data_IF_154909015716
#
_entry.id   IF_154909015716
#
_cell.length_a   1.000
_cell.length_b   1.000
_cell.length_c   1.000
_cell.angle_alpha   90.00
_cell.angle_beta   90.00
_cell.angle_gamma   90.00
#
_symmetry.space_group_name_H-M   'P 1'
#
loop_
_entity.id
_entity.type
_entity.pdbx_description
1 polymer ?
#
# COMPACT_ATOMS: atom_id res chain seq x y z
N UNK A 1 -16.28 5.06 -3.85
CA UNK A 1 -16.06 4.31 -3.02
C UNK A 1 -16.48 2.97 -3.26
N UNK A 2 -16.06 1.85 -3.53
CA UNK A 2 -16.64 0.19 -3.50
C UNK A 2 -15.74 -0.30 -2.39
N UNK A 3 -17.06 -1.34 -1.29
CA UNK A 3 -16.58 -2.02 -0.43
C UNK A 3 -16.71 -3.17 -1.21
N UNK A 4 -15.98 -4.28 -0.80
CA UNK A 4 -15.61 -5.91 -1.23
C UNK A 4 -15.19 -6.42 -0.11
N UNK A 5 -15.95 -7.43 0.66
CA UNK A 5 -16.35 -8.29 1.48
C UNK A 5 -15.56 -9.70 0.99
N UNK A 6 -14.37 -10.11 1.99
CA UNK A 6 -14.53 -11.73 2.08
C UNK A 6 -14.18 -12.38 3.31
N UNK A 7 -14.19 -13.94 3.05
CA UNK A 7 -14.46 -14.46 3.79
C UNK A 7 -13.51 -14.62 4.98
N UNK A 8 -12.07 -14.34 4.78
CA UNK A 8 -10.61 -14.53 5.23
C UNK A 8 -10.06 -13.48 4.39
N UNK A 9 -8.46 -13.13 5.33
CA UNK A 9 -7.37 -12.47 3.88
C UNK A 9 -6.94 -13.88 2.91
N UNK A 10 -7.23 -14.78 3.09
CA UNK A 10 -6.73 -15.73 2.05
C UNK A 10 -7.91 -15.59 0.93
N UNK A 11 -9.30 -15.34 0.83
CA UNK A 11 -10.21 -15.40 -0.35
C UNK A 11 -9.85 -13.62 -0.65
N UNK A 12 -9.19 -12.97 0.25
CA UNK A 12 -9.14 -11.31 -0.27
C UNK A 12 -7.78 -11.14 -0.99
N UNK A 13 -7.14 -12.09 -0.63
CA UNK A 13 -5.59 -12.13 -1.30
C UNK A 13 -5.52 -12.65 -3.06
N UNK A 14 -6.41 -14.08 -2.80
CA UNK A 14 -6.46 -14.84 -3.90
C UNK A 14 -7.45 -13.67 -5.21
N UNK A 15 -8.74 -13.23 -5.04
CA UNK A 15 -9.37 -12.60 -5.39
C UNK A 15 -8.75 -11.22 -5.94
N UNK A 16 -7.88 -10.13 -5.12
CA UNK A 16 -7.14 -8.46 -5.29
C UNK A 16 -5.74 -9.45 -6.27
N UNK A 17 -4.99 -10.16 -5.80
CA UNK A 17 -4.10 -11.04 -6.82
C UNK A 17 -4.97 -10.97 -8.45
N UNK A 18 -5.70 -11.81 -8.25
CA UNK A 18 -6.37 -12.49 -9.81
C UNK A 18 -6.54 -10.55 -10.69
N UNK A 19 -7.18 -10.08 -9.66
CA UNK A 19 -7.53 -8.63 -10.26
C UNK A 19 -6.20 -7.98 -11.04
N UNK A 20 -5.32 -8.08 -10.28
CA UNK A 20 -3.98 -7.26 -10.86
C UNK A 20 -3.39 -8.03 -12.25
N UNK A 21 -3.92 -9.38 -12.05
CA UNK A 21 -3.32 -10.35 -13.39
C UNK A 21 -3.79 -10.27 -14.68
N UNK A 22 -5.20 -10.07 -13.84
CA UNK A 22 -6.34 -9.49 -14.94
C UNK A 22 -6.21 -8.33 -16.04
N UNK A 23 -5.68 -6.97 -14.83
CA UNK A 23 -5.62 -5.82 -15.24
C UNK A 23 -4.01 -5.65 -16.08
N UNK A 24 -3.11 -6.65 -16.22
CA UNK A 24 -1.83 -7.01 -16.64
C UNK A 24 -2.28 -7.51 -17.96
N UNK A 25 -3.04 -8.26 -18.01
CA UNK A 25 -3.57 -9.16 -18.90
C UNK A 25 -4.28 -8.10 -20.56
N UNK A 26 -4.77 -7.41 -19.63
CA UNK A 26 -5.65 -6.05 -20.19
C UNK A 26 -5.01 -5.07 -20.68
N UNK A 27 -3.80 -5.15 -20.31
CA UNK A 27 -2.40 -3.58 -20.71
C UNK A 27 -1.28 -4.36 -20.05
N UNK A 28 -0.77 -5.25 -20.79
CA UNK A 28 0.62 -5.78 -20.43
C UNK A 28 1.57 -4.41 -20.04
N UNK A 29 1.39 -2.80 -20.37
CA UNK A 29 2.65 -2.13 -19.83
C UNK A 29 1.85 -1.12 -19.22
N UNK A 30 0.09 -1.76 -18.27
CA UNK A 30 0.29 -1.37 -16.78
C UNK A 30 1.26 -0.73 -15.97
N UNK A 31 0.71 0.29 -15.41
CA UNK A 31 2.16 0.84 -14.45
C UNK A 31 1.30 0.66 -13.23
N UNK A 32 2.02 -0.03 -12.26
CA UNK A 32 1.46 -1.12 -10.80
C UNK A 32 1.87 0.32 -9.50
N UNK A 33 1.34 0.60 -8.03
CA UNK A 33 1.87 0.70 -7.49
C UNK A 33 1.71 0.10 -5.97
N UNK A 34 2.82 -0.45 -5.75
CA UNK A 34 2.93 -1.69 -4.65
C UNK A 34 3.37 -0.88 -3.80
N UNK A 35 2.83 -1.72 -2.29
CA UNK A 35 2.98 -1.62 -1.02
C UNK A 35 3.82 -3.14 -0.45
N UNK A 36 4.83 -2.71 0.86
CA UNK A 36 5.20 -3.45 1.78
C UNK A 36 4.43 -4.45 2.74
N UNK A 37 4.38 -4.55 3.56
CA UNK A 37 4.19 -5.37 4.89
C UNK A 37 3.16 -6.50 4.87
N UNK A 38 2.56 -6.86 5.93
CA UNK A 38 1.83 -8.38 6.01
C UNK A 38 0.69 -8.24 4.90
N UNK A 39 0.40 -7.04 4.80
CA UNK A 39 -0.95 -7.00 3.68
C UNK A 39 -1.46 -7.45 2.80
N UNK A 40 -0.48 -7.34 1.99
CA UNK A 40 -0.39 -7.76 0.83
C UNK A 40 0.44 -9.15 0.00
N UNK A 41 0.97 -9.32 1.37
CA UNK A 41 1.07 -10.82 1.08
C UNK A 41 0.57 -12.00 -0.15
N UNK A 42 -0.91 -12.57 0.59
CA UNK A 42 -1.83 -12.99 -0.25
C UNK A 42 -1.98 -12.59 -1.16
N UNK A 43 -2.14 -11.36 -1.61
CA UNK A 43 -2.37 -10.78 -3.08
C UNK A 43 -1.02 -10.97 -4.12
N UNK A 44 0.19 -10.84 -3.35
CA UNK A 44 1.48 -11.46 -4.32
C UNK A 44 1.59 -12.58 -4.55
N UNK A 45 1.70 -13.63 -3.33
CA UNK A 45 1.40 -15.38 -3.56
C UNK A 45 0.14 -15.24 -4.75
N UNK A 46 -0.61 -14.78 -4.87
CA UNK A 46 -1.62 -14.96 -6.19
C UNK A 46 -1.80 -13.99 -7.53
N UNK A 47 -0.73 -13.67 -7.65
CA UNK A 47 -0.18 -13.01 -8.87
C UNK A 47 0.97 -13.64 -9.26
N UNK A 48 1.51 -13.77 -8.10
CA UNK A 48 2.79 -15.39 -8.91
C UNK A 48 2.08 -16.28 -9.65
N UNK A 49 1.35 -16.95 -9.16
CA UNK A 49 0.43 -18.51 -9.16
C UNK A 49 -0.48 -17.83 -10.32
N UNK A 50 -1.69 -17.06 -10.60
CA UNK A 50 -2.02 -16.62 -11.41
C UNK A 50 -1.23 -16.84 -12.80
N UNK A 51 -0.31 -15.78 -12.74
CA UNK A 51 0.98 -15.21 -13.50
C UNK A 51 1.33 -16.25 -14.02
N UNK A 52 1.66 -17.44 -13.39
CA UNK A 52 2.48 -18.64 -14.52
C UNK A 52 1.15 -19.25 -14.59
N UNK A 53 0.43 -19.70 -14.32
CA UNK A 53 -1.09 -20.50 -14.50
C UNK A 53 -1.46 -19.56 -16.07
N UNK A 54 -1.17 -18.62 -16.21
CA UNK A 54 -2.36 -18.38 -17.33
C UNK A 54 -1.14 -18.10 -18.39
N UNK A 55 -0.02 -17.77 -17.78
CA UNK A 55 0.91 -17.00 -19.01
C UNK A 55 1.53 -15.56 -19.04
N UNK A 56 1.08 -14.94 -18.10
CA UNK A 56 0.59 -13.24 -18.34
C UNK A 56 2.37 -13.10 -18.01
N UNK A 57 2.75 -12.03 -18.99
CA UNK A 57 4.15 -11.58 -18.61
C UNK A 57 3.44 -10.44 -18.07
N UNK A 58 4.93 -9.71 -17.03
CA UNK A 58 4.96 -8.89 -16.60
C UNK A 58 6.09 -7.88 -16.79
N UNK A 59 7.40 -8.99 -18.25
CA UNK A 59 8.25 -7.94 -18.87
C UNK A 59 7.75 -6.60 -19.14
N UNK A 60 6.81 -5.97 -19.51
CA UNK A 60 6.34 -4.56 -19.69
C UNK A 60 6.12 -3.44 -18.61
N UNK A 61 5.72 -4.23 -17.30
CA UNK A 61 5.23 -3.93 -16.44
C UNK A 61 6.17 -2.63 -15.96
N UNK A 62 5.60 -1.43 -15.17
CA UNK A 62 6.05 -0.82 -14.78
C UNK A 62 6.07 -0.47 -13.02
N UNK A 63 6.63 -0.76 -12.03
CA UNK A 63 6.00 -0.68 -10.72
C UNK A 63 6.69 0.30 -9.71
N UNK A 64 5.59 1.24 -9.17
CA UNK A 64 6.10 2.52 -8.04
C UNK A 64 6.03 1.88 -6.47
N UNK A 65 6.90 1.61 -5.88
CA UNK A 65 6.51 1.55 -4.32
C UNK A 65 6.18 2.90 -3.40
N UNK A 66 5.44 2.78 -3.22
CA UNK A 66 4.90 3.56 -1.71
C UNK A 66 6.34 4.24 -1.06
N UNK A 67 6.80 3.57 -0.56
CA UNK A 67 8.00 3.88 0.66
C UNK A 67 9.29 3.30 0.30
N UNK A 68 10.17 3.91 1.11
CA UNK A 68 11.45 3.14 1.29
C UNK A 68 12.22 3.85 2.42
N UNK A 69 13.12 2.84 3.37
CA UNK A 69 13.97 3.35 4.41
C UNK A 69 14.54 4.03 3.85
N UNK A 70 15.25 5.15 4.84
CA UNK A 70 16.47 5.92 4.30
C UNK A 70 18.02 5.44 5.54
N UNK A 71 18.83 5.44 4.50
CA UNK A 71 20.20 5.16 5.18
C UNK A 71 20.38 3.46 5.93
N UNK A 72 19.00 2.66 5.36
CA UNK A 72 18.97 1.04 5.88
C UNK A 72 20.44 0.55 6.18
N UNK A 73 20.63 0.33 7.28
CA UNK A 73 21.75 -0.73 7.40
C UNK A 73 22.10 -2.35 7.66
N UNK A 74 20.90 -2.61 7.03
CA UNK A 74 21.01 -3.86 6.45
C UNK A 74 19.84 -4.01 5.71
N UNK A 75 20.59 -4.49 4.33
CA UNK A 75 19.98 -4.76 2.99
C UNK A 75 19.05 -5.29 2.72
N UNK A 76 18.92 -6.36 3.57
CA UNK A 76 17.83 -7.56 3.54
C UNK A 76 16.68 -7.08 3.99
N UNK A 77 16.45 -5.84 4.42
CA UNK A 77 15.21 -5.39 5.14
C UNK A 77 15.21 -4.20 4.70
N UNK A 78 15.44 -3.78 3.47
CA UNK A 78 15.05 -2.55 2.76
C UNK A 78 13.49 -3.34 1.92
N UNK A 79 12.91 -2.01 1.92
CA UNK A 79 11.69 -2.68 0.87
C UNK A 79 11.34 -2.89 -0.77
N UNK A 80 13.13 -2.63 -0.65
CA UNK A 80 13.65 -3.38 -2.45
C UNK A 80 13.61 -4.62 -1.96
N UNK A 81 14.10 -5.43 -1.52
CA UNK A 81 14.60 -6.59 -0.65
C UNK A 81 13.11 -7.64 -0.48
N UNK A 82 12.16 -6.92 0.16
CA UNK A 82 10.97 -7.22 0.35
C UNK A 82 10.26 -7.50 -0.61
N UNK A 83 10.12 -6.35 -1.44
CA UNK A 83 9.57 -6.81 -3.09
C UNK A 83 10.20 -7.86 -3.82
N UNK A 84 11.43 -7.96 -3.94
CA UNK A 84 12.33 -9.01 -4.38
C UNK A 84 12.17 -10.24 -4.23
N UNK A 85 11.89 -10.49 -2.39
CA UNK A 85 11.71 -12.22 -2.18
C UNK A 85 10.32 -12.77 -2.49
N UNK A 86 9.12 -11.47 -2.25
CA UNK A 86 8.00 -11.76 -1.91
C UNK A 86 7.29 -11.57 -3.42
N UNK A 87 7.46 -10.93 -4.79
CA UNK A 87 7.11 -10.65 -5.95
C UNK A 87 8.30 -10.72 -6.75
N UNK A 88 9.14 -9.97 -7.22
CA UNK A 88 9.53 -9.52 -8.38
C UNK A 88 10.87 -10.93 -8.61
N UNK A 89 10.77 -11.81 -8.14
CA UNK A 89 11.86 -12.76 -8.51
C UNK A 89 11.21 -13.90 -8.88
N UNK A 90 9.72 -13.69 -8.74
CA UNK A 90 9.00 -15.27 -8.70
C UNK A 90 8.39 -14.03 -10.27
N UNK A 91 8.30 -13.37 -10.97
CA UNK A 91 7.42 -13.07 -11.87
C UNK A 91 9.16 -12.35 -13.19
N UNK A 92 8.53 -12.46 -14.21
CA UNK A 92 9.14 -11.63 -15.63
C UNK A 92 9.59 -10.14 -15.54
N UNK A 93 9.22 -9.65 -14.23
CA UNK A 93 9.17 -8.10 -14.52
C UNK A 93 10.86 -7.95 -14.88
N UNK A 94 11.45 -6.76 -15.10
CA UNK A 94 12.90 -5.96 -15.31
C UNK A 94 12.90 -5.09 -14.11
N UNK A 95 14.57 -5.55 -13.53
CA UNK A 95 14.37 -4.61 -12.54
C UNK A 95 14.66 -3.22 -13.31
N UNK A 96 15.35 -2.84 -14.31
CA UNK A 96 15.05 -1.26 -14.49
C UNK A 96 13.25 -1.08 -14.40
N UNK A 97 12.29 -1.65 -14.74
CA UNK A 97 11.51 -1.48 -14.67
C UNK A 97 10.14 -1.19 -13.27
N UNK A 98 11.56 -1.21 -11.84
CA UNK A 98 10.81 -1.18 -9.98
C UNK A 98 11.52 -0.36 -9.85
N UNK A 99 10.72 0.69 -9.38
CA UNK A 99 10.93 2.08 -9.00
C UNK A 99 10.52 2.41 -7.75
N UNK A 100 11.82 2.80 -7.12
CA UNK A 100 11.52 2.90 -5.28
C UNK A 100 11.96 4.26 -4.71
N UNK A 101 11.63 5.13 -4.25
CA UNK A 101 11.35 6.86 -3.56
C UNK A 101 12.51 6.46 -3.10
N UNK A 102 13.27 7.76 -3.28
CA UNK A 102 14.93 8.04 -2.38
C UNK A 102 14.56 9.61 -2.27
N UNK A 103 15.96 9.63 -0.72
CA UNK A 103 15.64 11.10 -0.46
C UNK A 103 16.65 12.08 -1.79
N UNK A 104 17.63 11.51 -2.89
CA UNK A 104 18.46 12.35 -3.52
C UNK A 104 17.39 12.63 -4.99
N UNK A 105 16.18 12.85 -5.00
CA UNK A 105 15.62 12.52 -6.18
C UNK A 105 14.08 12.92 -5.46
N UNK A 106 13.47 13.67 -4.17
CA UNK A 106 12.19 13.70 -4.35
C UNK A 106 11.16 14.32 -5.09
N UNK A 107 11.33 15.56 -5.42
CA UNK A 107 10.71 15.64 -6.54
C UNK A 107 10.65 15.09 -7.70
N UNK A 108 11.39 14.42 -7.93
CA UNK A 108 11.90 13.64 -9.27
C UNK A 108 10.89 12.16 -9.54
N UNK A 109 10.64 11.65 -8.23
CA UNK A 109 10.00 10.51 -7.90
C UNK A 109 7.98 10.80 -8.57
N UNK A 110 7.90 12.05 -8.29
CA UNK A 110 6.77 12.32 -8.71
C UNK A 110 6.41 12.76 -10.43
N UNK A 111 7.69 12.92 -10.36
CA UNK A 111 7.72 13.45 -11.82
C UNK A 111 8.43 12.35 -12.88
N UNK A 112 9.01 11.27 -12.42
CA UNK A 112 9.07 9.78 -12.68
C UNK A 112 7.72 9.43 -13.11
N UNK A 113 7.52 8.96 -11.88
CA UNK A 113 5.77 8.65 -12.26
C UNK A 113 4.58 9.05 -12.94
N UNK A 114 4.33 10.67 -13.13
CA UNK A 114 3.80 11.61 -14.18
C UNK A 114 4.64 11.30 -15.64
N UNK A 115 6.21 11.36 -16.01
CA UNK A 115 6.49 10.98 -16.97
C UNK A 115 6.36 9.44 -17.43
N UNK A 116 6.16 8.69 -17.18
CA UNK A 116 5.77 6.71 -16.87
C UNK A 116 4.11 6.84 -17.49
N UNK A 117 3.92 7.94 -17.33
CA UNK A 117 1.89 8.12 -17.36
C UNK A 117 1.46 8.02 -16.00
N UNK A 118 1.60 8.24 -15.25
CA UNK A 118 1.15 7.93 -13.77
C UNK A 118 0.55 6.43 -13.29
N UNK A 119 0.23 5.93 -12.37
CA UNK A 119 0.07 4.81 -11.73
C UNK A 119 -1.58 4.42 -12.10
N UNK A 120 -1.51 3.04 -12.38
CA UNK A 120 -2.76 2.70 -13.43
C UNK A 120 -3.94 2.11 -11.95
N UNK A 121 -3.22 1.41 -11.27
CA UNK A 121 -3.28 0.62 -10.10
C UNK A 121 -2.57 0.45 -9.06
N UNK A 122 -3.10 0.89 -7.57
CA UNK A 122 -2.32 1.41 -6.37
C UNK A 122 -2.75 0.26 -5.25
N UNK A 123 -1.79 -0.19 -4.99
CA UNK A 123 -2.34 -1.42 -4.18
C UNK A 123 -2.22 -0.16 -2.79
N UNK A 124 -2.77 -0.54 -1.73
CA UNK A 124 -2.83 0.08 -0.13
C UNK A 124 -2.70 -0.67 0.93
N UNK A 125 -1.86 -0.72 1.90
CA UNK A 125 -2.64 -0.98 3.21
C UNK A 125 -2.98 -0.07 4.20
N UNK A 126 -3.60 -0.21 5.31
CA UNK A 126 -3.79 0.91 6.12
C UNK A 126 -3.25 0.36 7.46
N UNK A 127 -2.76 1.95 8.06
CA UNK A 127 -2.09 1.77 9.46
C UNK A 127 -3.47 1.41 10.49
N UNK A 128 -3.13 1.53 11.95
CA UNK A 128 -4.14 1.49 12.81
C UNK A 128 -4.91 3.00 13.23
N UNK A 129 -4.00 4.06 12.68
CA UNK A 129 -4.16 5.32 13.08
C UNK A 129 -4.79 6.03 11.57
N UNK A 130 -4.95 4.79 10.80
CA UNK A 130 -5.60 5.33 9.18
C UNK A 130 -4.12 5.71 8.73
N UNK A 131 -3.13 5.52 8.94
CA UNK A 131 -2.25 6.38 8.20
C UNK A 131 -1.82 5.22 6.62
N UNK A 132 -1.78 5.93 5.28
CA UNK A 132 -1.18 5.00 4.38
C UNK A 132 0.45 5.24 3.82
N UNK A 133 0.87 4.70 3.41
CA UNK A 133 2.71 4.29 3.65
C UNK A 133 3.20 5.04 4.77
N UNK A 134 3.94 6.07 4.75
CA UNK A 134 4.02 6.56 5.75
C UNK A 134 3.95 8.09 5.90
N UNK A 135 2.50 8.06 5.45
CA UNK A 135 2.06 9.67 5.74
C UNK A 135 1.04 9.30 7.19
N UNK A 136 1.42 9.95 8.16
CA UNK A 136 1.03 9.73 9.79
C UNK A 136 -0.37 10.83 9.65
N UNK A 137 -1.17 10.69 10.83
CA UNK A 137 -1.90 11.57 10.98
C UNK A 137 -1.46 13.37 11.14
N UNK A 138 -2.11 13.76 10.48
CA UNK A 138 -1.65 15.65 10.32
C UNK A 138 -0.76 15.74 8.91
N UNK A 139 -0.40 14.50 8.32
CA UNK A 139 -0.08 14.92 6.88
C UNK A 139 -1.56 15.25 6.11
N UNK A 140 -0.80 16.62 4.97
CA UNK A 140 -1.89 16.98 4.11
C UNK A 140 -2.49 16.59 3.09
N UNK A 141 -3.30 15.94 2.63
CA UNK A 141 -3.77 15.46 1.43
C UNK A 141 -3.41 16.09 0.02
N UNK A 142 -3.00 16.84 0.42
CA UNK A 142 -2.01 17.33 -1.06
C UNK A 142 -0.52 17.30 -1.47
N UNK A 143 -0.12 16.49 -0.60
CA UNK A 143 1.07 16.34 0.19
C UNK A 143 1.90 15.27 -0.82
N UNK A 144 3.38 15.61 -1.55
CA UNK A 144 3.87 15.65 -2.25
C UNK A 144 4.79 14.34 -1.64
N UNK A 145 5.67 13.52 -2.63
CA UNK A 145 6.65 12.46 -2.18
C UNK A 145 7.59 13.34 -1.32
N UNK A 146 7.76 12.82 0.09
CA UNK A 146 8.87 13.56 0.86
C UNK A 146 9.44 12.59 2.02
N UNK A 147 10.19 13.59 2.76
CA UNK A 147 10.93 12.58 3.77
C UNK A 147 10.36 12.71 4.88
N UNK A 148 9.78 11.32 5.92
CA UNK A 148 9.25 11.53 6.86
C UNK A 148 10.28 11.15 8.10
N UNK A 149 10.17 11.33 9.20
CA UNK A 149 10.75 11.40 10.67
C UNK A 149 10.31 9.33 11.24
N UNK A 150 10.44 8.46 11.09
CA UNK A 150 9.81 7.44 12.16
C UNK A 150 9.92 7.87 13.32
N UNK A 151 8.70 7.24 13.79
CA UNK A 151 8.37 7.51 15.07
C UNK A 151 9.03 6.43 16.02
N UNK A 152 8.90 6.82 17.38
CA UNK A 152 9.58 5.62 18.30
C UNK A 152 8.75 4.79 18.26
N UNK A 153 7.34 4.54 18.57
CA UNK A 153 6.33 3.53 18.10
C UNK A 153 6.78 2.94 16.89
N UNK A 154 6.75 3.45 16.20
CA UNK A 154 6.97 2.51 14.40
C UNK A 154 8.36 1.36 14.54
N UNK A 155 9.40 2.52 14.91
CA UNK A 155 10.79 2.12 15.30
C UNK A 155 10.81 0.92 15.91
N UNK A 156 10.14 0.78 17.16
CA UNK A 156 9.79 -0.02 18.49
C UNK A 156 9.28 -1.29 17.55
N UNK A 157 8.02 -1.13 16.81
CA UNK A 157 7.64 -2.04 16.10
C UNK A 157 8.35 -3.06 15.51
N UNK A 158 8.79 -2.00 14.50
CA UNK A 158 9.93 -2.66 13.47
C UNK A 158 11.34 -3.24 14.04
N UNK A 159 11.66 -3.38 14.68
CA UNK A 159 12.83 -3.97 15.92
C UNK A 159 12.93 -5.12 15.60
N UNK A 160 11.91 -5.85 15.43
CA UNK A 160 11.25 -7.62 15.26
C UNK A 160 12.39 -7.65 13.61
N UNK A 161 12.38 -7.06 12.83
CA UNK A 161 12.87 -7.27 11.63
C UNK A 161 14.40 -6.44 11.73
N UNK A 162 14.70 -6.11 12.55
CA UNK A 162 16.24 -5.45 12.56
C UNK A 162 16.69 -6.88 13.82
N UNK A 163 16.97 -7.84 13.75
CA UNK A 163 17.57 -8.27 14.82
C UNK A 163 17.15 -8.07 16.12
N UNK A 164 15.96 -7.78 16.61
CA UNK A 164 15.27 -6.93 17.94
C UNK A 164 16.54 -5.82 18.57
N UNK A 165 17.03 -5.09 17.09
CA UNK A 165 18.16 -3.85 17.45
C UNK A 165 17.37 -2.76 17.44
N UNK A 166 16.68 -1.88 18.24
CA UNK A 166 16.30 -0.52 17.92
C UNK A 166 17.20 0.45 16.96
N UNK A 167 18.47 0.31 17.38
CA UNK A 167 19.88 1.07 16.93
C UNK A 167 19.90 0.61 15.65
N UNK A 168 19.55 -0.45 14.78
CA UNK A 168 19.57 -0.69 13.32
C UNK A 168 18.42 -0.06 13.17
N UNK A 169 17.17 -0.31 13.22
CA UNK A 169 16.03 0.53 12.89
C UNK A 169 16.35 1.86 12.14
N UNK A 170 16.19 2.27 10.76
CA UNK A 170 16.08 3.27 10.47
C UNK A 170 15.76 4.52 10.92
N UNK A 171 15.89 5.78 11.00
CA UNK A 171 15.05 7.00 11.77
C UNK A 171 14.46 7.55 10.85
N UNK A 172 14.37 7.36 9.13
CA UNK A 172 13.82 7.50 7.95
C UNK A 172 13.64 7.13 7.07
N UNK A 173 12.32 7.42 6.34
CA UNK A 173 12.14 7.24 5.53
C UNK A 173 11.07 8.11 4.32
N UNK A 174 11.45 8.29 2.95
CA UNK A 174 10.65 8.38 1.61
C UNK A 174 9.52 7.52 1.80
N UNK A 175 8.21 8.46 1.42
CA UNK A 175 7.07 8.35 1.00
C UNK A 175 6.51 8.96 0.08
N UNK A 176 5.59 8.26 -0.30
CA UNK A 176 4.29 8.61 -1.33
C UNK A 176 3.82 9.64 -0.80
N UNK A 177 3.42 11.21 -1.27
CA UNK A 177 2.38 11.70 -0.36
C UNK A 177 0.74 11.53 -0.68
N UNK A 178 -0.01 11.68 0.19
CA UNK A 178 -1.22 11.37 -0.01
C UNK A 178 -2.10 11.73 -1.12
N UNK A 179 -1.15 13.39 -2.03
CA UNK A 179 -1.50 13.64 -2.97
C UNK A 179 -0.86 13.03 -4.54
N UNK A 180 0.30 12.49 -3.93
CA UNK A 180 0.78 11.68 -5.08
C UNK A 180 0.18 9.89 -4.98
N UNK A 181 -0.39 9.55 -4.20
CA UNK A 181 -1.17 8.49 -3.93
C UNK A 181 -2.55 8.56 -4.80
N UNK A 182 -3.55 9.90 -4.75
CA UNK A 182 -4.64 10.07 -4.73
C UNK A 182 -4.49 10.37 -6.47
N UNK A 183 -3.43 10.60 -7.49
CA UNK A 183 -3.50 10.52 -8.54
C UNK A 183 -3.46 9.60 -9.59
N UNK A 184 -3.33 8.60 -8.69
CA UNK A 184 -3.64 7.27 -8.89
C UNK A 184 -4.84 6.59 -9.93
N UNK A 185 -4.97 6.19 -10.74
CA UNK A 185 -6.14 6.11 -11.62
C UNK A 185 -7.13 4.37 -10.96
N UNK A 186 -6.80 3.67 -10.04
CA UNK A 186 -7.73 2.85 -9.06
C UNK A 186 -6.40 2.91 -7.89
N UNK A 187 -7.09 2.74 -6.91
CA UNK A 187 -7.04 2.57 -5.51
C UNK A 187 -7.26 0.83 -5.13
N UNK A 188 -6.69 -0.22 -4.59
CA UNK A 188 -7.26 -1.19 -3.70
C UNK A 188 -6.73 -0.75 -2.45
N UNK A 189 -7.38 -0.81 -1.46
CA UNK A 189 -7.04 -0.73 0.35
C UNK A 189 -7.50 -1.92 0.66
N UNK A 190 -6.39 -2.80 1.50
CA UNK A 190 -6.69 -3.56 1.97
C UNK A 190 -6.78 -3.59 3.44
N UNK A 191 -7.59 -4.24 4.20
CA UNK A 191 -7.77 -4.10 5.61
C UNK A 191 -8.39 -5.26 5.97
N UNK A 192 -7.52 -6.45 6.34
CA UNK A 192 -7.22 -7.49 6.73
C UNK A 192 -7.43 -7.93 8.22
N UNK A 193 -7.16 -7.37 8.94
CA UNK A 193 -6.79 -7.88 10.71
C UNK A 193 -7.98 -6.77 11.46
N UNK A 194 -8.20 -6.68 12.56
CA UNK A 194 -9.23 -6.02 12.93
C UNK A 194 -8.58 -5.02 13.47
N UNK A 195 -7.61 -4.82 14.08
CA UNK A 195 -7.01 -3.39 14.38
C UNK A 195 -7.21 -2.40 13.32
N UNK A 196 -7.95 -2.31 12.28
CA UNK A 196 -8.01 -1.70 11.25
C UNK A 196 -9.30 -1.06 11.35
N UNK A 197 -10.10 -1.97 12.05
CA UNK A 197 -11.75 -1.81 12.03
C UNK A 197 -11.78 -0.32 12.70
N UNK A 198 -10.85 0.78 13.25
CA UNK A 198 -11.63 2.15 13.81
C UNK A 198 -11.40 3.06 12.67
N UNK A 199 -10.51 2.68 12.09
CA UNK A 199 -9.68 3.87 10.96
C UNK A 199 -10.72 3.28 9.61
N UNK A 200 -11.23 2.15 9.78
CA UNK A 200 -11.94 1.97 8.38
C UNK A 200 -13.45 2.61 8.62
N UNK A 201 -14.02 2.28 9.96
CA UNK A 201 -15.51 3.01 10.63
C UNK A 201 -15.20 4.33 10.03
N UNK A 202 -13.90 5.28 10.73
CA UNK A 202 -13.97 6.70 10.65
C UNK A 202 -14.16 7.07 8.52
N UNK A 203 -13.03 6.05 8.28
CA UNK A 203 -13.38 6.44 6.52
C UNK A 203 -14.89 5.89 5.96
N UNK A 204 -15.50 5.22 6.49
CA UNK A 204 -16.90 5.26 6.28
C UNK A 204 -18.26 6.10 6.70
N UNK A 205 -17.77 7.16 7.76
CA UNK A 205 -18.11 8.06 8.05
C UNK A 205 -18.38 9.15 7.03
N UNK A 206 -17.40 9.23 6.25
CA UNK A 206 -18.04 10.54 5.10
C UNK A 206 -17.39 11.50 5.37
N UNK A 207 -16.27 11.64 6.12
CA UNK A 207 -15.76 13.10 6.35
C UNK A 207 -14.44 12.66 6.33
N UNK A 208 -13.60 13.45 5.28
CA UNK A 208 -12.47 14.01 5.78
C UNK A 208 -12.02 14.36 7.10
N UNK A 209 -10.99 13.48 7.75
CA UNK A 209 -10.54 13.92 9.09
C UNK A 209 -8.57 13.77 9.11
N UNK A 210 -8.12 14.78 9.58
CA UNK A 210 -6.59 14.99 9.21
C UNK A 210 -6.15 13.94 10.05
N UNK A 211 -6.78 13.67 11.08
CA UNK A 211 -6.03 12.59 11.93
C UNK A 211 -6.41 11.19 11.40
N UNK A 212 -7.05 11.03 10.35
CA UNK A 212 -7.17 9.41 9.54
C UNK A 212 -6.74 9.78 8.14
N UNK A 213 -5.61 9.64 7.69
CA UNK A 213 -5.07 10.18 6.73
C UNK A 213 -5.48 9.47 5.58
N UNK A 214 -6.38 7.96 5.40
CA UNK A 214 -6.73 7.14 4.49
C UNK A 214 -8.41 8.21 4.15
N UNK A 215 -9.28 9.00 5.00
CA UNK A 215 -10.00 9.56 4.79
C UNK A 215 -10.05 10.52 3.72
N UNK A 216 -8.83 10.99 3.25
CA UNK A 216 -8.32 11.74 2.20
C UNK A 216 -8.71 11.67 0.98
N UNK A 217 -8.72 10.12 0.71
CA UNK A 217 -9.45 9.40 -0.44
C UNK A 217 -10.46 9.15 -0.82
N UNK A 218 -11.55 9.53 0.20
CA UNK A 218 -12.99 9.63 0.26
C UNK A 218 -13.56 9.70 -1.09
N UNK A 219 -12.95 10.80 -1.54
CA UNK A 219 -13.85 11.37 -2.80
C UNK A 219 -13.05 10.70 -4.47
N UNK A 220 -12.13 10.00 -3.98
CA UNK A 220 -11.63 9.52 -5.06
C UNK A 220 -12.14 8.59 -6.10
N UNK A 221 -12.54 8.61 -7.27
CA UNK A 221 -13.42 8.42 -8.31
C UNK A 221 -13.40 6.54 -8.15
N UNK A 222 -12.25 6.20 -8.12
CA UNK A 222 -12.12 4.25 -8.37
C UNK A 222 -11.63 3.89 -6.84
N UNK A 223 -11.73 4.23 -5.79
CA UNK A 223 -11.55 4.03 -4.42
C UNK A 223 -12.24 2.48 -4.26
N UNK A 224 -11.56 1.67 -3.87
CA UNK A 224 -11.86 0.15 -3.62
C UNK A 224 -11.38 -0.33 -2.07
N UNK A 225 -12.37 -1.00 -1.38
CA UNK A 225 -11.59 -1.18 -0.01
C UNK A 225 -12.12 -2.95 0.07
N UNK A 226 -11.09 -3.39 0.50
CA UNK A 226 -10.86 -4.88 0.09
C UNK A 226 -10.51 -5.31 2.14
N UNK A 227 -12.14 -5.87 2.73
CA UNK A 227 -12.46 -5.73 4.03
C UNK A 227 -12.32 -7.80 3.98
N UNK A 228 -12.02 -8.10 5.36
CA UNK A 228 -12.32 -9.46 5.64
C UNK A 228 -13.81 -9.44 6.30
N UNK A 229 -14.87 -10.58 6.82
CA UNK A 229 -15.76 -10.75 7.24
C UNK A 229 -15.86 -10.32 8.41
N UNK A 230 -14.62 -10.63 9.30
CA UNK A 230 -14.28 -9.89 10.66
C UNK A 230 -13.94 -8.76 11.12
N UNK A 231 -13.55 -8.41 9.93
CA UNK A 231 -13.36 -6.51 10.11
C UNK A 231 -14.45 -5.89 9.87
N UNK A 232 -15.41 -6.14 8.74
CA UNK A 232 -16.19 -5.39 7.99
C UNK A 232 -17.30 -5.90 9.30
N UNK A 233 -17.35 -6.65 10.10
CA UNK A 233 -18.54 -6.67 11.45
C UNK A 233 -18.14 -6.05 12.46
N UNK A 234 -16.83 -5.72 12.54
CA UNK A 234 -16.07 -4.89 13.61
C UNK A 234 -16.50 -3.42 13.18
N UNK A 235 -16.34 -2.93 12.20
CA UNK A 235 -16.71 -1.37 11.94
C UNK A 235 -18.13 -1.61 11.72
N UNK A 236 -19.14 -2.49 11.52
CA UNK A 236 -20.42 -2.09 11.68
C UNK A 236 -20.54 -2.18 13.15
N UNK A 237 -20.13 -2.31 14.06
CA UNK A 237 -20.64 -2.32 15.20
C UNK A 237 -19.87 -0.85 15.84
N UNK A 238 -19.08 -0.47 15.39
CA UNK A 238 -18.46 1.04 15.57
C UNK A 238 -19.24 2.20 14.98
N UNK A 239 -20.00 1.75 13.65
CA UNK A 239 -20.69 2.60 13.23
C UNK A 239 -22.03 3.04 14.00
N UNK A 240 -22.86 1.41 14.66
CA UNK A 240 -23.92 1.28 14.89
C UNK A 240 -23.84 2.06 16.52
N UNK A 241 -22.34 2.06 17.20
CA UNK A 241 -22.20 2.50 18.51
C UNK A 241 -22.21 4.10 18.19
N UNK A 242 -21.66 4.81 17.03
CA UNK A 242 -21.18 5.97 16.90
C UNK A 242 -23.16 6.78 16.63
N UNK A 243 -24.15 5.62 16.17
CA UNK A 243 -25.23 7.05 16.15
C UNK A 243 -26.30 6.82 17.23
N UNK A 244 -25.61 6.33 18.08
CA UNK A 244 -26.64 5.85 19.61
C UNK A 244 -25.92 7.02 20.88
N UNK A 245 -24.78 7.89 20.13
CA UNK A 245 -24.50 9.19 20.77
C UNK A 245 -25.18 10.30 20.29
#
# INVERSE_FOLDING_TARGET
MIIKIFKDSKELGIALGKEFVDAVEANPSIILGLATGSSPLGTYASIIENSKERGVSFSKVKTFNLDEYLACPLEDQTYRAFMKENLFSHIDILEENTHFPNATGLSDYDKEIAKAGGVDFQLLGIGRNGHIGFNEPGTPADSLTHVVDLTESTRVANARFFRDDLSLVPTKAVTMGIGTIAKSRRIALIANTLDKAEPIAKLLQGKKDLDCPVTALIDHPHFEVYLTEEVDEAVQKLLAGSLAD
#
